data_IF_260490781798
#
_entry.id   IF_260490781798
#
_cell.length_a   1.000
_cell.length_b   1.000
_cell.length_c   1.000
_cell.angle_alpha   90.00
_cell.angle_beta   90.00
_cell.angle_gamma   90.00
#
_symmetry.space_group_name_H-M   'P 1'
#
loop_
_entity.id
_entity.type
_entity.pdbx_description
1 polymer ?
#
# COMPACT_ATOMS: atom_id res chain seq x y z
N UNK A 1 43.29 -39.44 -1.64
CA UNK A 1 42.54 -38.70 0.04
C UNK A 1 41.31 -38.76 -0.85
N UNK A 2 39.61 -39.56 -0.95
CA UNK A 2 38.55 -39.19 -1.97
C UNK A 2 37.65 -38.06 -1.33
N UNK A 3 36.96 -37.41 -2.52
CA UNK A 3 35.92 -36.33 -2.64
C UNK A 3 34.88 -37.54 -2.49
N UNK A 4 33.63 -36.82 -1.45
CA UNK A 4 32.35 -37.22 -1.00
C UNK A 4 31.74 -36.05 -0.85
N UNK A 5 30.83 -35.23 -1.89
CA UNK A 5 29.73 -34.73 -2.04
C UNK A 5 28.88 -35.34 -1.55
N UNK A 6 27.94 -34.92 -0.53
CA UNK A 6 26.79 -35.56 -0.31
C UNK A 6 25.79 -34.48 -0.43
N UNK A 7 24.50 -34.56 -1.26
CA UNK A 7 24.06 -33.25 -1.95
C UNK A 7 22.33 -34.11 -1.72
N UNK A 8 21.40 -33.61 -1.05
CA UNK A 8 20.18 -34.32 -0.85
C UNK A 8 19.28 -33.37 -1.93
N UNK A 9 18.10 -34.42 -2.50
CA UNK A 9 17.43 -34.13 -3.27
C UNK A 9 15.87 -33.19 -3.28
N UNK A 10 15.96 -32.32 -4.27
CA UNK A 10 14.73 -31.65 -4.45
C UNK A 10 13.24 -32.68 -4.47
N UNK A 11 12.36 -32.01 -3.60
CA UNK A 11 11.43 -32.36 -3.70
C UNK A 11 9.58 -31.55 -4.00
N UNK A 12 10.06 -31.69 -5.36
CA UNK A 12 8.56 -30.79 -6.34
C UNK A 12 7.28 -31.75 -5.60
N UNK A 13 6.38 -30.43 -5.61
CA UNK A 13 4.83 -30.82 -5.19
C UNK A 13 4.30 -29.65 -6.67
N UNK A 14 4.12 -30.00 -7.50
CA UNK A 14 2.81 -30.05 -8.25
C UNK A 14 1.30 -29.61 -7.50
N UNK A 15 0.43 -28.84 -7.55
CA UNK A 15 -0.81 -28.86 -7.49
C UNK A 15 -1.34 -28.58 -8.64
N UNK A 16 -2.12 -29.11 -9.02
CA UNK A 16 -3.46 -28.86 -9.88
C UNK A 16 -4.47 -28.66 -9.70
N UNK A 17 -5.56 -27.90 -10.57
CA UNK A 17 -6.88 -27.69 -9.82
C UNK A 17 -7.69 -26.61 -9.14
N UNK A 18 -8.49 -26.58 -9.46
CA UNK A 18 -9.73 -26.36 -9.96
C UNK A 18 -10.47 -25.28 -10.59
N UNK A 19 -11.04 -25.05 -11.51
CA UNK A 19 -12.28 -24.41 -12.07
C UNK A 19 -13.12 -24.44 -11.46
N UNK A 20 -14.38 -23.23 -10.76
CA UNK A 20 -15.97 -23.91 -11.13
C UNK A 20 -16.06 -21.96 -10.77
N UNK A 21 -17.19 -22.50 -12.06
CA UNK A 21 -17.84 -21.49 -12.76
C UNK A 21 -19.65 -21.60 -12.91
N UNK A 22 -20.53 -20.90 -12.34
CA UNK A 22 -21.86 -20.37 -12.35
C UNK A 22 -21.88 -19.06 -12.26
N UNK A 23 -22.57 -18.63 -13.27
CA UNK A 23 -23.97 -18.72 -13.99
C UNK A 23 -24.58 -19.14 -13.26
N UNK A 24 -25.63 -17.97 -12.86
CA UNK A 24 -26.55 -16.88 -13.40
C UNK A 24 -27.93 -17.61 -13.14
N UNK A 25 -29.23 -16.01 -12.83
CA UNK A 25 -30.22 -16.70 -11.73
C UNK A 25 -31.53 -17.04 -12.67
N UNK A 26 -32.93 -16.86 -12.43
CA UNK A 26 -33.71 -15.96 -12.78
C UNK A 26 -34.89 -15.63 -11.61
N UNK A 27 -36.01 -14.98 -12.20
CA UNK A 27 -37.28 -14.83 -12.09
C UNK A 27 -37.99 -13.62 -10.50
N UNK A 28 -38.22 -12.59 -11.00
CA UNK A 28 -39.57 -11.96 -10.94
C UNK A 28 -40.78 -12.48 -9.92
N UNK A 29 -41.40 -11.99 -9.43
CA UNK A 29 -42.96 -11.51 -9.13
C UNK A 29 -42.75 -10.43 -9.06
N UNK A 30 -43.75 -9.83 -10.00
CA UNK A 30 -44.37 -8.66 -9.77
C UNK A 30 -45.62 -8.55 -8.40
N UNK A 31 -45.69 -7.68 -7.70
CA UNK A 31 -46.34 -7.38 -6.70
C UNK A 31 -47.10 -6.12 -7.05
N UNK A 32 -48.14 -5.84 -7.39
CA UNK A 32 -48.76 -4.55 -7.66
C UNK A 32 -49.64 -4.16 -6.21
N UNK A 33 -49.11 -3.34 -5.28
CA UNK A 33 -50.00 -2.88 -3.91
C UNK A 33 -49.82 -1.21 -4.19
N UNK A 34 -51.34 -1.05 -4.73
CA UNK A 34 -51.14 0.84 -3.92
C UNK A 34 -51.65 0.93 -3.12
N UNK A 35 -49.90 1.23 -2.13
CA UNK A 35 -50.57 1.53 -0.65
C UNK A 35 -50.57 3.04 -1.24
N UNK A 36 -51.24 4.12 -0.47
CA UNK A 36 -51.68 5.56 -0.23
C UNK A 36 -50.46 5.35 0.99
N UNK A 37 -49.35 6.02 0.92
CA UNK A 37 -48.28 6.40 1.59
C UNK A 37 -48.76 7.35 2.20
N UNK A 38 -48.97 8.20 3.67
CA UNK A 38 -48.92 9.38 4.32
C UNK A 38 -47.26 9.79 4.15
N UNK A 39 -47.22 11.41 3.36
CA UNK A 39 -45.67 12.01 3.44
C UNK A 39 -45.07 11.68 4.99
N UNK A 40 -44.01 10.64 4.84
CA UNK A 40 -43.16 10.51 5.26
C UNK A 40 -41.85 11.81 5.77
N UNK A 41 -42.10 12.00 7.25
CA UNK A 41 -41.10 13.12 7.03
C UNK A 41 -39.96 13.19 6.44
N UNK A 42 -39.76 14.03 5.55
CA UNK A 42 -38.34 13.81 4.94
C UNK A 42 -36.89 13.94 6.00
N UNK A 43 -36.62 13.09 6.38
CA UNK A 43 -35.20 13.20 7.03
C UNK A 43 -34.36 14.15 6.93
N UNK A 44 -34.55 15.27 7.79
CA UNK A 44 -33.56 16.46 8.22
C UNK A 44 -31.88 15.77 7.97
N UNK A 45 -31.59 14.69 7.57
CA UNK A 45 -29.97 14.17 7.87
C UNK A 45 -28.91 15.19 7.09
N UNK A 46 -29.59 15.99 6.40
CA UNK A 46 -28.07 16.80 5.42
C UNK A 46 -27.46 17.70 6.11
N UNK A 47 -27.72 18.58 6.81
CA UNK A 47 -27.17 19.99 7.42
C UNK A 47 -26.00 19.41 8.62
N UNK A 48 -26.97 18.86 9.88
CA UNK A 48 -25.98 18.28 10.57
C UNK A 48 -24.56 17.24 10.38
N UNK A 49 -25.03 16.37 9.00
CA UNK A 49 -24.33 15.57 9.17
C UNK A 49 -22.62 16.06 8.44
N UNK A 50 -23.13 16.98 7.60
CA UNK A 50 -21.69 18.07 6.79
C UNK A 50 -20.85 18.24 7.51
N UNK A 51 -21.63 19.16 8.97
CA UNK A 51 -21.14 19.73 9.44
C UNK A 51 -19.71 18.71 10.27
N UNK A 52 -20.03 17.74 10.50
CA UNK A 52 -19.61 17.03 11.48
C UNK A 52 -18.35 16.39 10.51
N UNK A 53 -18.37 15.88 9.14
CA UNK A 53 -17.79 15.88 8.02
C UNK A 53 -16.85 17.03 7.49
N UNK A 54 -17.33 18.34 7.66
CA UNK A 54 -16.05 19.33 7.42
C UNK A 54 -15.39 19.44 8.87
N UNK A 55 -15.91 19.18 10.02
CA UNK A 55 -15.15 18.86 11.14
C UNK A 55 -13.62 18.22 11.05
N UNK A 56 -13.80 16.64 11.02
CA UNK A 56 -13.24 16.22 10.54
C UNK A 56 -11.93 16.43 9.14
N UNK A 57 -12.32 16.70 8.32
CA UNK A 57 -11.42 17.69 7.56
C UNK A 57 -10.39 18.46 7.79
N UNK A 58 -11.19 19.42 8.54
CA UNK A 58 -10.58 20.62 9.37
C UNK A 58 -9.38 19.73 10.77
N UNK A 59 -9.75 18.37 11.41
CA UNK A 59 -8.83 17.82 11.92
C UNK A 59 -7.60 17.76 11.01
N UNK A 60 -7.99 16.40 10.07
CA UNK A 60 -6.88 16.18 9.11
C UNK A 60 -5.63 17.57 8.96
N UNK A 61 -6.32 18.85 8.30
CA UNK A 61 -6.10 19.72 7.33
C UNK A 61 -5.14 20.74 8.85
N UNK A 62 -5.48 20.65 9.77
CA UNK A 62 -4.37 21.24 11.15
C UNK A 62 -3.49 20.44 11.52
N UNK A 63 -3.48 19.23 10.96
CA UNK A 63 -2.17 18.41 11.76
C UNK A 63 -1.01 19.19 10.98
N UNK A 64 0.20 18.92 11.53
CA UNK A 64 1.44 19.58 10.25
C UNK A 64 1.98 18.49 9.83
N UNK A 65 2.24 18.65 8.60
CA UNK A 65 2.43 17.99 7.29
C UNK A 65 3.21 16.57 8.05
N UNK A 66 4.67 16.34 8.71
CA UNK A 66 4.77 15.39 8.90
C UNK A 66 4.18 14.30 9.76
N UNK A 67 2.69 14.67 10.18
CA UNK A 67 1.81 14.14 11.18
C UNK A 67 1.08 13.41 10.23
N UNK A 68 0.72 14.16 8.75
CA UNK A 68 -0.36 13.43 7.90
C UNK A 68 -0.33 12.53 7.10
N UNK A 69 -0.55 10.98 7.87
CA UNK A 69 -0.65 10.09 6.88
C UNK A 69 -1.62 10.51 5.50
N UNK A 70 -0.57 11.13 4.47
CA UNK A 70 -1.95 11.13 3.35
C UNK A 70 -2.74 9.94 2.92
N UNK A 71 -2.24 8.35 3.30
CA UNK A 71 -3.10 7.34 2.45
C UNK A 71 -4.56 7.30 3.59
N UNK A 72 -4.28 7.63 4.63
CA UNK A 72 -5.68 7.54 5.71
C UNK A 72 -6.42 9.06 5.51
N UNK A 73 -6.14 9.86 5.55
CA UNK A 73 -6.48 11.30 5.00
C UNK A 73 -7.15 10.96 3.60
N UNK A 74 -6.59 10.72 2.61
CA UNK A 74 -7.21 10.51 1.31
C UNK A 74 -8.25 9.66 1.20
N UNK A 75 -8.12 7.80 1.99
CA UNK A 75 -9.34 7.36 1.98
C UNK A 75 -10.49 8.03 3.07
N UNK A 76 -10.21 8.58 4.12
CA UNK A 76 -11.09 9.65 4.34
C UNK A 76 -11.74 10.68 3.78
N UNK A 77 -11.54 11.13 3.32
CA UNK A 77 -12.01 11.94 2.41
C UNK A 77 -12.84 11.53 0.98
N UNK A 78 -11.99 10.62 0.25
CA UNK A 78 -12.46 9.73 -0.68
C UNK A 78 -14.15 8.39 0.23
N UNK A 79 -14.43 8.28 1.41
CA UNK A 79 -15.59 7.96 1.95
C UNK A 79 -16.46 9.21 2.42
N UNK A 80 -16.31 10.17 2.57
CA UNK A 80 -16.71 11.74 2.80
C UNK A 80 -17.09 11.56 0.98
N UNK A 81 -16.79 11.85 0.00
CA UNK A 81 -17.39 12.25 -1.23
C UNK A 81 -18.54 10.68 -1.62
N UNK A 82 -17.38 9.65 -1.24
CA UNK A 82 -18.50 8.25 -1.36
C UNK A 82 -18.80 7.73 -0.56
N UNK A 83 -19.79 7.28 -0.22
CA UNK A 83 -19.83 6.86 1.71
C UNK A 83 -19.76 5.29 1.40
N UNK A 84 -20.16 4.85 0.49
CA UNK A 84 -19.98 3.05 -0.03
C UNK A 84 -18.63 3.09 0.01
N UNK A 85 -17.31 3.88 -0.58
CA UNK A 85 -16.23 3.31 -0.36
C UNK A 85 -15.66 2.79 1.03
N UNK A 86 -15.53 1.30 1.07
CA UNK A 86 -15.31 0.00 1.92
C UNK A 86 -13.31 0.63 2.35
N UNK A 87 -13.44 1.38 3.24
CA UNK A 87 -11.52 2.27 3.28
C UNK A 87 -11.13 0.67 4.50
N UNK A 88 -11.50 -0.60 4.49
CA UNK A 88 -10.84 -1.92 5.11
C UNK A 88 -10.45 -2.44 3.75
N UNK A 89 -12.01 -2.57 2.74
CA UNK A 89 -11.27 -3.65 1.28
C UNK A 89 -10.15 -2.81 0.92
N UNK A 90 -10.46 -1.56 1.11
CA UNK A 90 -9.29 -1.06 -0.11
C UNK A 90 -7.85 -0.73 0.56
N UNK A 91 -7.62 -1.05 1.50
CA UNK A 91 -6.69 -1.35 2.77
C UNK A 91 -6.11 -2.52 2.53
N UNK A 92 -7.07 -3.69 2.46
CA UNK A 92 -6.64 -4.69 1.97
C UNK A 92 -6.16 -5.32 0.76
N UNK A 93 -7.01 -4.87 -0.31
CA UNK A 93 -6.08 -4.54 -1.57
C UNK A 93 -5.01 -4.19 -1.71
N UNK A 94 -4.85 -3.34 -1.39
CA UNK A 94 -3.60 -2.50 -0.86
C UNK A 94 -2.17 -3.07 -0.49
N UNK A 95 -3.25 -3.76 0.68
CA UNK A 95 -1.70 -4.83 1.56
C UNK A 95 -1.40 -6.05 -0.02
N UNK A 96 -2.72 -6.56 -0.53
CA UNK A 96 -2.59 -7.64 -1.04
C UNK A 96 -1.54 -7.51 -2.63
N UNK A 97 -2.00 -6.24 -3.55
CA UNK A 97 -1.01 -5.52 -4.07
C UNK A 97 0.68 -5.39 -3.75
N UNK A 98 1.17 -4.99 -2.77
CA UNK A 98 2.52 -4.95 -2.21
C UNK A 98 3.02 -6.02 -2.08
N UNK A 99 2.07 -7.59 -1.53
CA UNK A 99 2.75 -8.74 -1.27
C UNK A 99 2.99 -9.28 -2.76
N UNK A 100 2.33 -9.07 -3.45
CA UNK A 100 2.50 -9.60 -5.02
C UNK A 100 3.46 -9.08 -5.42
N UNK A 101 3.73 -7.61 -5.27
CA UNK A 101 4.68 -6.44 -5.30
C UNK A 101 6.34 -7.43 -4.73
N UNK A 102 6.23 -8.06 -3.82
CA UNK A 102 7.33 -8.30 -3.18
C UNK A 102 8.14 -9.90 -4.05
N UNK A 103 6.60 -10.72 -3.94
CA UNK A 103 6.85 -12.15 -4.83
C UNK A 103 7.47 -11.77 -6.12
N UNK A 104 6.73 -10.99 -6.75
CA UNK A 104 7.23 -10.47 -8.24
C UNK A 104 8.64 -9.73 -8.12
N UNK A 105 9.23 -9.19 -7.50
CA UNK A 105 10.43 -9.00 -7.24
C UNK A 105 11.41 -9.56 -7.41
N UNK A 106 11.00 -10.55 -5.84
CA UNK A 106 11.72 -12.23 -5.71
C UNK A 106 12.20 -12.89 -6.78
N UNK A 107 10.68 -13.04 -7.56
CA UNK A 107 11.08 -14.25 -9.27
C UNK A 107 11.62 -13.48 -10.13
N UNK A 108 11.65 -12.59 -10.18
CA UNK A 108 12.63 -11.54 -10.97
C UNK A 108 14.03 -11.51 -10.25
N UNK A 109 14.61 -11.40 -9.39
CA UNK A 109 15.94 -11.30 -9.13
C UNK A 109 16.47 -12.76 -9.07
N UNK A 110 15.78 -14.01 -9.28
CA UNK A 110 15.95 -15.39 -9.25
C UNK A 110 16.16 -15.37 -10.65
N UNK A 111 15.75 -14.87 -11.16
CA UNK A 111 16.39 -14.18 -13.07
C UNK A 111 17.24 -13.50 -13.48
N UNK A 112 17.07 -12.33 -12.37
CA UNK A 112 18.29 -11.17 -12.77
C UNK A 112 18.67 -10.62 -11.33
N UNK A 113 19.80 -11.11 -11.36
CA UNK A 113 20.08 -11.34 -9.77
C UNK A 113 20.99 -10.05 -9.69
N UNK A 114 21.55 -9.62 -10.63
CA UNK A 114 22.21 -8.57 -10.73
C UNK A 114 21.75 -7.33 -11.05
N UNK A 115 20.00 -7.31 -11.35
CA UNK A 115 18.94 -6.04 -11.30
C UNK A 115 19.26 -5.51 -9.87
N UNK A 116 19.75 -4.17 -10.00
CA UNK A 116 19.85 -3.13 -8.91
C UNK A 116 17.90 -2.29 -9.07
N UNK A 117 17.75 -2.13 -10.13
CA UNK A 117 15.70 -1.36 -9.86
C UNK A 117 15.37 -3.10 -9.61
N UNK A 118 15.44 -4.21 -9.51
CA UNK A 118 14.38 -4.85 -8.91
C UNK A 118 14.60 -4.98 -7.05
N UNK A 119 16.20 -5.03 -6.97
CA UNK A 119 16.77 -4.75 -5.56
C UNK A 119 15.58 -3.69 -5.23
N UNK A 120 15.94 -2.24 -5.98
CA UNK A 120 15.21 -1.16 -5.24
C UNK A 120 13.53 -1.11 -4.90
N UNK A 121 12.64 -1.72 -5.70
CA UNK A 121 11.52 -2.05 -5.90
C UNK A 121 11.39 -3.00 -4.95
N UNK A 122 12.53 -3.76 -4.24
CA UNK A 122 12.14 -4.86 -2.88
C UNK A 122 12.61 -4.05 -1.97
N UNK A 123 13.55 -3.58 -1.66
CA UNK A 123 13.38 -2.44 -0.67
C UNK A 123 12.34 -0.98 -0.46
N UNK A 124 11.87 -0.53 -1.70
CA UNK A 124 11.09 0.09 -1.19
C UNK A 124 9.37 -0.60 -0.94
N UNK A 125 9.32 -1.68 -1.03
CA UNK A 125 8.30 -2.63 -0.48
C UNK A 125 8.50 -2.78 1.08
N UNK A 126 9.34 -2.81 1.46
CA UNK A 126 9.44 -3.26 2.33
C UNK A 126 9.94 -1.79 3.48
N UNK A 127 10.09 -0.44 2.96
CA UNK A 127 10.27 0.91 3.17
C UNK A 127 9.07 0.75 4.23
N UNK A 128 7.67 0.55 2.98
CA UNK A 128 6.49 1.16 3.53
C UNK A 128 5.79 0.10 4.64
N UNK A 129 6.20 -0.88 4.68
CA UNK A 129 5.78 -2.14 5.77
C UNK A 129 6.13 -1.40 7.41
N UNK A 130 7.49 -0.76 6.94
CA UNK A 130 8.06 -0.07 7.82
C UNK A 130 7.52 0.85 8.68
N UNK A 131 6.99 2.02 8.05
CA UNK A 131 6.45 3.16 7.67
C UNK A 131 4.67 2.55 8.51
N UNK A 132 4.34 1.78 7.88
CA UNK A 132 3.14 1.40 8.60
C UNK A 132 3.07 0.53 10.16
N UNK A 133 3.86 -0.19 10.55
CA UNK A 133 4.34 -0.08 12.43
C UNK A 133 4.95 0.87 12.63
N UNK A 134 5.73 1.96 12.11
CA UNK A 134 5.95 3.26 12.96
C UNK A 134 5.02 3.91 13.39
N UNK A 135 4.05 3.95 12.01
CA UNK A 135 2.90 5.03 12.06
C UNK A 135 1.78 4.77 12.88
N UNK A 136 1.68 3.06 13.55
CA UNK A 136 0.60 2.91 14.03
C UNK A 136 1.23 2.28 15.32
N UNK A 137 2.52 2.57 15.91
CA UNK A 137 2.80 2.49 17.20
C UNK A 137 3.68 3.46 17.59
N UNK A 138 3.54 4.43 18.47
CA UNK A 138 3.64 5.27 19.62
C UNK A 138 5.17 5.43 19.52
N UNK A 139 5.53 4.11 20.60
CA UNK A 139 6.82 3.54 20.96
C UNK A 139 6.89 2.12 20.39
N UNK A 140 7.89 2.08 19.79
CA UNK A 140 8.90 0.38 19.28
C UNK A 140 8.52 -0.48 20.24
N UNK A 141 8.05 -0.30 21.63
CA UNK A 141 7.62 -1.36 22.49
C UNK A 141 6.14 -1.79 22.63
N UNK A 142 5.28 -0.35 21.78
CA UNK A 142 4.23 -0.90 21.76
C UNK A 142 4.00 -1.85 20.71
N UNK A 143 4.74 -2.10 19.87
CA UNK A 143 4.84 -3.07 18.68
C UNK A 143 4.52 -4.60 19.21
N UNK A 144 3.15 -5.35 18.96
CA UNK A 144 3.58 -7.06 19.59
C UNK A 144 4.30 -7.37 19.04
N UNK A 145 4.75 -8.51 19.77
CA UNK A 145 5.60 -9.35 19.53
C UNK A 145 6.43 -10.14 18.42
N UNK A 146 4.97 -10.79 18.19
CA UNK A 146 4.79 -11.32 16.72
C UNK A 146 5.36 -10.32 15.01
N UNK A 147 4.58 -8.82 15.47
CA UNK A 147 4.96 -7.97 14.40
C UNK A 147 6.70 -7.46 14.85
N UNK A 148 7.10 -7.34 15.99
CA UNK A 148 9.04 -7.02 16.33
C UNK A 148 9.39 -8.03 15.44
N UNK A 149 9.18 -9.80 15.67
CA UNK A 149 9.68 -10.53 15.34
C UNK A 149 10.00 -10.48 13.52
N UNK A 150 8.71 -10.13 12.68
CA UNK A 150 8.48 -9.72 11.61
C UNK A 150 9.43 -8.76 11.00
N UNK A 151 9.68 -7.71 11.93
CA UNK A 151 10.18 -6.65 11.59
C UNK A 151 11.49 -6.23 11.71
N UNK A 152 12.01 -7.26 12.36
CA UNK A 152 13.75 -7.91 12.67
C UNK A 152 13.98 -8.76 11.38
N UNK A 153 13.19 -9.84 11.20
CA UNK A 153 13.48 -10.59 9.72
C UNK A 153 13.48 -9.67 8.75
N UNK A 154 12.65 -8.33 8.62
CA UNK A 154 12.71 -7.25 7.44
C UNK A 154 13.73 -6.40 7.74
N UNK A 155 14.27 -6.05 8.98
CA UNK A 155 15.84 -5.39 8.89
C UNK A 155 16.73 -6.02 8.48
N UNK A 156 16.87 -7.58 8.98
CA UNK A 156 17.98 -8.39 8.19
C UNK A 156 17.92 -8.25 6.70
N UNK A 157 16.88 -8.70 6.14
CA UNK A 157 16.19 -8.75 4.50
C UNK A 157 16.75 -7.45 3.96
N UNK A 158 16.82 -6.06 4.93
CA UNK A 158 16.88 -5.00 4.00
C UNK A 158 18.30 -4.63 4.10
N UNK A 159 19.28 -4.66 5.08
CA UNK A 159 20.66 -4.97 5.58
C UNK A 159 21.34 -5.83 3.91
N UNK A 160 20.90 -6.91 3.59
CA UNK A 160 21.62 -8.25 2.87
C UNK A 160 20.71 -7.77 1.22
N UNK A 161 19.83 -6.56 1.38
CA UNK A 161 19.54 -6.19 -0.08
C UNK A 161 20.74 -4.54 -0.17
N UNK A 162 20.53 -4.11 0.15
CA UNK A 162 21.69 -3.22 0.47
C UNK A 162 23.52 -3.31 0.24
N UNK A 163 23.61 -4.77 0.99
CA UNK A 163 25.19 -5.03 0.53
C UNK A 163 25.41 -5.46 -0.74
N UNK A 164 24.20 -6.30 -1.34
CA UNK A 164 24.06 -6.53 -2.74
C UNK A 164 24.12 -5.42 -3.64
N UNK A 165 23.16 -4.80 -3.39
CA UNK A 165 23.66 -3.60 -4.07
C UNK A 165 24.39 -2.91 -4.65
N UNK A 166 25.16 -2.21 -3.15
CA UNK A 166 26.33 -1.79 -2.87
C UNK A 166 28.08 -2.65 -3.47
N UNK A 167 27.53 -3.64 -4.06
CA UNK A 167 28.72 -4.67 -4.35
C UNK A 167 27.86 -4.68 -6.30
N UNK A 168 27.03 -4.34 -6.26
CA UNK A 168 26.51 -4.23 -7.75
C UNK A 168 26.88 -2.17 -8.33
N UNK A 169 27.64 -1.60 -7.12
CA UNK A 169 28.08 -0.05 -7.32
C UNK A 169 27.26 0.60 -7.11
N UNK A 170 25.80 0.40 -6.84
CA UNK A 170 24.79 0.88 -6.24
C UNK A 170 25.27 2.12 -4.90
N UNK A 171 24.90 3.10 -4.96
CA UNK A 171 25.17 3.97 -3.52
C UNK A 171 23.93 4.84 -3.46
N UNK A 172 23.63 4.89 -2.46
CA UNK A 172 22.52 6.21 -1.76
C UNK A 172 23.01 7.00 -2.89
N UNK A 173 21.67 8.23 -3.20
CA UNK A 173 22.32 9.17 -3.31
C UNK A 173 22.96 10.42 -1.98
N UNK A 174 23.59 11.37 -2.26
CA UNK A 174 24.69 11.98 -1.40
C UNK A 174 23.32 13.64 -0.94
N UNK A 175 23.32 14.14 -0.25
CA UNK A 175 22.27 15.29 0.38
C UNK A 175 22.75 16.14 -1.14
N UNK A 176 23.84 16.51 -1.61
CA UNK A 176 23.90 17.22 -2.69
C UNK A 176 24.02 16.85 -4.10
N UNK A 177 23.59 15.93 -4.19
CA UNK A 177 22.40 14.93 -4.85
C UNK A 177 21.14 15.06 -4.97
N UNK A 178 20.53 14.71 -3.79
CA UNK A 178 19.58 14.53 -3.30
C UNK A 178 18.53 16.53 -3.52
N UNK A 179 19.28 17.54 -3.29
CA UNK A 179 19.51 19.00 -3.42
C UNK A 179 19.24 19.48 -5.06
N UNK A 180 20.51 18.91 -5.42
CA UNK A 180 20.05 18.85 -7.16
C UNK A 180 19.12 18.45 -7.96
N UNK A 181 18.47 17.34 -7.60
CA UNK A 181 17.12 16.52 -7.96
C UNK A 181 16.32 17.82 -7.44
N UNK A 182 15.88 17.72 -5.91
CA UNK A 182 14.42 18.56 -5.44
C UNK A 182 15.05 20.32 -6.25
N UNK A 183 15.86 20.41 -6.45
CA UNK A 183 16.07 22.05 -7.51
C UNK A 183 16.15 21.67 -8.92
N UNK A 184 15.65 20.98 -9.71
CA UNK A 184 15.36 20.50 -11.19
C UNK A 184 13.99 20.03 -11.08
N UNK A 185 13.33 19.36 -9.98
CA UNK A 185 11.84 19.28 -10.16
C UNK A 185 11.76 20.13 -9.66
N UNK A 186 12.15 21.12 -9.15
CA UNK A 186 11.40 22.96 -8.11
C UNK A 186 11.00 23.28 -10.12
N UNK A 187 12.31 23.66 -10.52
CA UNK A 187 12.60 24.16 -11.91
C UNK A 187 11.62 24.13 -13.06
N UNK A 188 11.57 22.48 -12.87
CA UNK A 188 10.68 21.83 -13.71
C UNK A 188 9.34 22.44 -13.75
N UNK A 189 8.87 22.43 -12.29
CA UNK A 189 7.17 22.75 -12.19
C UNK A 189 7.15 23.87 -12.48
N UNK A 190 8.23 25.13 -12.23
CA UNK A 190 7.82 26.68 -12.62
C UNK A 190 7.44 26.52 -13.54
N UNK A 191 8.51 26.15 -15.21
CA UNK A 191 8.19 26.48 -16.45
C UNK A 191 6.90 25.45 -16.85
N UNK A 192 6.59 24.62 -16.27
CA UNK A 192 5.32 24.06 -16.04
C UNK A 192 3.87 25.19 -15.88
N UNK A 193 4.22 25.42 -14.86
CA UNK A 193 3.16 27.06 -14.29
C UNK A 193 3.11 27.90 -15.75
N UNK A 194 4.51 28.23 -16.34
CA UNK A 194 4.18 29.43 -16.87
C UNK A 194 3.69 29.12 -18.24
N UNK A 195 3.74 27.74 -19.04
CA UNK A 195 3.38 27.27 -19.96
C UNK A 195 2.05 26.97 -19.60
N UNK A 196 1.19 27.19 -18.45
CA UNK A 196 -0.32 27.28 -18.40
C UNK A 196 -1.21 28.49 -18.01
N UNK A 197 -0.48 29.45 -18.35
CA UNK A 197 -0.73 30.58 -18.37
C UNK A 197 -0.78 31.02 -19.77
#
# INVERSE_FOLDING_TARGET
MDHTLSSPHRGGRRVRGLIRRWLVPPLIACFVFPAMAAPTPAKSQSAAEHDGDLAIVRGILMLPDSEIDLATAKLTIDRLMDPGVDVQATTHERQGLREQQLKMSRMALDHNPRDVAILLHQHAAWLWFRNLLVNRYVTPDDVPAAERALLARHDTALRDLYERAWSLGWRPPDAPQDEAVRQRAAKAKATQLEKTK
#
